data_IF_518438648446
#
_entry.id   IF_518438648446
#
_cell.length_a   1.000
_cell.length_b   1.000
_cell.length_c   1.000
_cell.angle_alpha   90.00
_cell.angle_beta   90.00
_cell.angle_gamma   90.00
#
_symmetry.space_group_name_H-M   'P 1'
#
loop_
_entity.id
_entity.type
_entity.pdbx_description
1 polymer ?
#
# COMPACT_ATOMS: atom_id res chain seq x y z
N UNK A 1 -17.80 85.45 -1.51
CA UNK A 1 -16.22 85.45 -0.61
C UNK A 1 -15.96 84.37 0.66
N UNK A 2 -15.23 83.72 -0.09
CA UNK A 2 -14.47 82.68 1.24
C UNK A 2 -14.06 81.69 0.31
N UNK A 3 -12.91 81.18 -0.36
CA UNK A 3 -12.07 80.15 -0.71
C UNK A 3 -11.59 79.57 0.35
N UNK A 4 -11.81 78.14 0.57
CA UNK A 4 -10.87 77.65 1.07
C UNK A 4 -9.57 77.14 0.42
N UNK A 5 -8.50 76.88 0.87
CA UNK A 5 -7.38 76.34 0.43
C UNK A 5 -7.19 74.92 1.39
N UNK A 6 -7.20 73.97 0.47
CA UNK A 6 -6.46 72.80 0.76
C UNK A 6 -4.97 72.92 1.00
N UNK A 7 -4.73 72.57 2.42
CA UNK A 7 -3.66 72.30 2.68
C UNK A 7 -3.00 71.36 2.42
N UNK A 8 -2.14 70.94 1.49
CA UNK A 8 -1.03 70.32 1.02
C UNK A 8 -0.04 70.11 2.27
N UNK A 9 0.05 69.15 3.57
CA UNK A 9 1.19 69.19 4.06
C UNK A 9 1.85 67.97 3.93
N UNK A 10 3.05 68.32 2.54
CA UNK A 10 3.85 66.93 2.23
C UNK A 10 5.07 67.69 1.75
N UNK A 11 6.19 67.86 3.25
CA UNK A 11 7.78 67.87 2.69
C UNK A 11 8.34 68.12 4.39
N UNK A 12 8.45 67.31 5.40
CA UNK A 12 9.77 67.24 6.14
C UNK A 12 10.25 65.72 6.47
N UNK A 13 11.24 66.10 5.46
CA UNK A 13 11.90 64.39 5.12
C UNK A 13 12.93 64.14 6.14
N UNK A 14 12.80 63.68 7.01
CA UNK A 14 13.53 63.37 8.37
C UNK A 14 14.13 62.20 7.91
N UNK A 15 15.20 62.97 7.26
CA UNK A 15 16.68 62.24 7.01
C UNK A 15 16.96 61.42 8.66
N UNK A 16 17.57 59.72 7.62
CA UNK A 16 18.63 58.85 8.91
C UNK A 16 17.46 58.20 9.39
N UNK A 17 17.37 56.81 8.49
CA UNK A 17 17.25 54.96 8.63
C UNK A 17 18.94 54.82 8.44
N UNK A 18 19.47 54.74 9.30
CA UNK A 18 21.02 53.42 9.37
C UNK A 18 20.81 52.51 8.20
N UNK A 19 21.53 51.78 7.38
CA UNK A 19 22.19 50.74 7.12
C UNK A 19 21.93 50.19 8.08
N UNK A 20 21.20 49.00 8.06
CA UNK A 20 21.07 47.73 9.21
C UNK A 20 20.68 46.66 8.61
N UNK A 21 21.35 46.41 7.43
CA UNK A 21 21.20 44.83 7.01
C UNK A 21 20.53 44.03 8.04
N UNK A 22 19.09 43.46 7.66
CA UNK A 22 18.38 42.80 8.93
C UNK A 22 19.62 41.75 9.52
N UNK A 23 19.74 41.33 10.91
CA UNK A 23 20.62 40.54 11.13
C UNK A 23 19.63 38.93 10.97
N UNK A 24 19.83 38.43 9.78
CA UNK A 24 19.28 36.73 9.16
C UNK A 24 19.22 36.23 11.26
N UNK A 25 18.07 36.15 11.45
CA UNK A 25 17.93 34.80 12.56
C UNK A 25 18.65 34.06 12.71
N UNK A 26 19.52 33.66 13.70
CA UNK A 26 20.43 32.63 14.41
C UNK A 26 19.93 31.30 14.24
N UNK A 27 18.52 31.02 14.28
CA UNK A 27 17.79 30.05 14.28
C UNK A 27 17.76 29.16 12.19
N UNK A 28 18.38 29.89 11.81
CA UNK A 28 18.74 29.30 10.19
C UNK A 28 20.01 28.36 10.59
N UNK A 29 20.63 28.09 11.39
CA UNK A 29 21.60 27.17 11.58
C UNK A 29 21.20 25.95 12.09
N UNK A 30 20.45 26.06 12.88
CA UNK A 30 19.58 25.22 14.08
C UNK A 30 18.95 24.22 12.92
N UNK A 31 18.51 24.68 12.04
CA UNK A 31 17.08 24.25 11.19
C UNK A 31 18.02 23.13 10.20
N UNK A 32 19.75 22.98 9.62
CA UNK A 32 20.49 21.84 9.30
C UNK A 32 19.95 20.80 9.90
N UNK A 33 20.79 20.58 11.61
CA UNK A 33 20.72 19.56 12.22
C UNK A 33 19.33 19.01 12.72
N UNK A 34 18.26 19.91 12.90
CA UNK A 34 17.12 19.36 13.55
C UNK A 34 16.28 18.43 11.99
N UNK A 35 16.42 18.96 10.48
CA UNK A 35 16.55 17.83 9.23
C UNK A 35 17.03 16.61 9.17
N UNK A 36 18.34 16.04 9.75
CA UNK A 36 19.14 15.19 9.28
C UNK A 36 18.96 14.72 10.83
N UNK A 37 18.50 14.82 11.80
CA UNK A 37 17.81 13.83 13.02
C UNK A 37 16.33 13.53 12.86
N UNK A 38 15.54 14.42 11.86
CA UNK A 38 14.79 13.94 11.62
C UNK A 38 14.07 12.91 10.52
N UNK A 39 15.02 13.08 9.74
CA UNK A 39 15.83 11.88 8.21
C UNK A 39 16.37 10.65 9.11
N UNK A 40 16.74 10.80 10.15
CA UNK A 40 17.93 9.71 10.66
C UNK A 40 16.71 9.18 11.42
N UNK A 41 15.87 9.27 12.57
CA UNK A 41 14.40 9.15 13.06
C UNK A 41 13.45 8.11 12.13
N UNK A 42 13.32 9.16 11.03
CA UNK A 42 12.40 8.32 10.07
C UNK A 42 12.79 6.97 9.46
N UNK A 43 14.35 7.02 8.89
CA UNK A 43 15.21 5.78 8.61
C UNK A 43 15.27 4.68 9.33
N UNK A 44 15.45 5.22 11.12
CA UNK A 44 15.25 4.30 12.21
C UNK A 44 13.99 3.35 11.91
N UNK A 45 13.29 4.16 12.18
CA UNK A 45 11.42 3.44 12.43
C UNK A 45 11.47 2.95 11.29
N UNK A 46 11.78 3.52 9.87
CA UNK A 46 11.50 2.19 8.29
C UNK A 46 12.21 1.12 9.03
N UNK A 47 13.48 1.36 9.09
CA UNK A 47 14.71 0.07 9.07
C UNK A 47 14.55 -0.91 10.01
N UNK A 48 13.45 -0.24 11.00
CA UNK A 48 13.41 -1.50 12.26
C UNK A 48 11.98 -2.08 11.14
N UNK A 49 10.37 -1.92 10.47
CA UNK A 49 9.93 -2.39 10.00
C UNK A 49 10.53 -3.29 8.75
N UNK A 50 11.15 -2.94 7.73
CA UNK A 50 11.92 -3.32 6.99
C UNK A 50 13.03 -4.73 7.42
N UNK A 51 13.33 -4.35 8.43
CA UNK A 51 14.38 -5.53 8.92
C UNK A 51 13.18 -6.47 9.40
N UNK A 52 12.16 -6.47 10.04
CA UNK A 52 11.06 -7.44 10.22
C UNK A 52 11.00 -8.08 9.45
N UNK A 53 10.49 -7.45 8.40
CA UNK A 53 10.27 -7.68 7.19
C UNK A 53 11.27 -8.76 6.40
N UNK A 54 12.42 -8.31 6.26
CA UNK A 54 13.48 -9.55 6.09
C UNK A 54 13.59 -10.56 6.49
N UNK A 55 13.52 -10.32 7.87
CA UNK A 55 13.57 -11.54 9.08
C UNK A 55 12.32 -12.79 8.73
N UNK A 56 11.34 -12.15 8.79
CA UNK A 56 10.45 -13.04 8.74
C UNK A 56 9.42 -13.39 8.07
N UNK A 57 9.38 -12.52 6.63
CA UNK A 57 8.96 -12.82 5.62
C UNK A 57 10.28 -13.08 4.40
N UNK A 58 11.26 -12.43 3.87
CA UNK A 58 11.76 -12.70 2.83
C UNK A 58 13.25 -13.64 3.38
N UNK A 59 13.31 -13.74 4.32
CA UNK A 59 14.24 -14.78 4.80
C UNK A 59 14.01 -16.21 4.67
N UNK A 60 12.37 -16.68 5.18
CA UNK A 60 11.64 -17.78 5.05
C UNK A 60 11.62 -18.30 3.32
N UNK A 61 11.51 -17.11 2.40
CA UNK A 61 10.73 -17.12 1.14
C UNK A 61 11.83 -17.40 0.35
N UNK A 62 13.13 -17.17 0.53
CA UNK A 62 14.40 -17.34 0.12
C UNK A 62 14.61 -18.53 0.40
N UNK A 63 14.71 -19.38 1.78
CA UNK A 63 15.15 -20.16 1.92
C UNK A 63 14.25 -21.21 1.37
N UNK A 64 12.58 -21.26 1.01
CA UNK A 64 11.93 -22.12 0.46
C UNK A 64 12.00 -22.07 -0.85
N UNK A 65 13.08 -21.06 -1.73
CA UNK A 65 13.23 -21.20 -2.83
C UNK A 65 14.64 -21.71 -2.99
N UNK A 66 15.27 -21.74 -2.32
CA UNK A 66 16.64 -22.27 -2.15
C UNK A 66 16.44 -23.52 -1.40
N UNK A 67 15.48 -24.75 -1.09
CA UNK A 67 15.19 -25.57 -0.94
C UNK A 67 14.49 -25.97 -2.15
N UNK A 68 13.73 -25.51 -2.50
CA UNK A 68 13.20 -25.71 -4.29
C UNK A 68 14.29 -26.60 -5.06
N UNK A 69 15.19 -25.92 -5.14
CA UNK A 69 16.39 -26.27 -6.14
C UNK A 69 16.90 -27.59 -5.60
N UNK A 70 16.79 -28.10 -4.42
CA UNK A 70 18.05 -29.13 -3.95
C UNK A 70 17.02 -30.71 -4.28
N UNK A 71 16.92 -31.65 -4.18
CA UNK A 71 16.33 -33.33 -4.18
C UNK A 71 16.74 -33.51 -2.93
N UNK A 72 16.41 -34.81 -2.79
CA UNK A 72 17.02 -35.77 -1.92
C UNK A 72 18.44 -36.58 -1.85
N UNK A 73 18.99 -36.26 -3.33
CA UNK A 73 19.72 -36.94 -3.55
C UNK A 73 21.19 -35.68 -3.72
N UNK A 74 20.64 -34.63 -3.70
CA UNK A 74 21.83 -32.65 -4.00
C UNK A 74 20.93 -32.22 -4.72
N UNK A 75 21.57 -30.97 -5.01
CA UNK A 75 21.57 -29.72 -5.97
C UNK A 75 20.77 -30.24 -7.15
N UNK A 76 19.65 -29.91 -7.78
CA UNK A 76 18.91 -30.03 -9.28
C UNK A 76 18.85 -29.07 -10.12
N UNK A 77 19.02 -28.01 -9.33
CA UNK A 77 18.76 -26.65 -10.14
C UNK A 77 17.12 -26.38 -10.81
N UNK A 78 16.92 -25.91 -11.69
CA UNK A 78 15.72 -25.65 -12.32
C UNK A 78 14.63 -27.35 -12.90
N UNK A 79 15.70 -28.65 -12.95
CA UNK A 79 15.08 -29.28 -13.25
C UNK A 79 13.65 -30.05 -12.53
N UNK A 80 14.15 -29.42 -11.04
CA UNK A 80 12.50 -29.94 -10.11
C UNK A 80 11.42 -29.38 -10.84
N UNK A 81 11.45 -27.87 -11.06
CA UNK A 81 10.81 -27.23 -11.67
C UNK A 81 10.00 -27.48 -13.42
N UNK A 82 11.03 -27.93 -13.87
CA UNK A 82 10.49 -28.34 -15.32
C UNK A 82 9.62 -29.62 -15.05
N UNK A 83 10.24 -30.65 -14.68
CA UNK A 83 9.54 -31.66 -13.61
C UNK A 83 7.90 -31.72 -13.17
N UNK A 84 7.91 -30.47 -12.96
CA UNK A 84 6.02 -30.25 -11.86
C UNK A 84 5.76 -29.76 -13.10
N UNK A 85 6.69 -28.48 -13.75
CA UNK A 85 5.28 -28.15 -14.94
C UNK A 85 5.08 -28.95 -16.08
N UNK A 86 5.90 -30.13 -16.30
CA UNK A 86 5.11 -31.24 -17.52
C UNK A 86 4.14 -32.63 -16.81
N UNK A 87 4.56 -32.14 -15.53
CA UNK A 87 3.31 -33.07 -14.76
C UNK A 87 1.93 -32.44 -14.79
N UNK A 88 1.01 -33.99 -15.53
CA UNK A 88 -0.26 -33.84 -15.78
C UNK A 88 -1.23 -33.74 -14.85
N UNK A 89 -0.88 -33.60 -13.31
CA UNK A 89 -1.58 -33.36 -12.12
C UNK A 89 -1.50 -31.83 -12.02
N UNK A 90 -0.46 -31.01 -12.98
CA UNK A 90 -0.13 -29.65 -12.31
C UNK A 90 -0.77 -28.96 -13.38
N UNK A 91 -0.57 -29.38 -14.33
CA UNK A 91 -0.76 -28.42 -15.85
C UNK A 91 -0.82 -29.38 -16.86
N UNK A 92 -2.49 -29.73 -16.93
CA UNK A 92 -3.08 -30.43 -18.43
C UNK A 92 -3.79 -29.71 -19.82
N UNK A 93 -2.82 -29.00 -20.14
CA UNK A 93 -3.63 -28.32 -21.88
C UNK A 93 -4.54 -29.28 -22.52
N UNK A 94 -3.91 -30.51 -22.57
CA UNK A 94 -4.46 -31.63 -23.53
C UNK A 94 -6.07 -31.86 -22.69
N UNK A 95 -6.35 -31.69 -21.51
CA UNK A 95 -8.00 -31.48 -21.22
C UNK A 95 -8.55 -30.38 -21.06
N UNK A 96 -7.99 -29.55 -21.11
CA UNK A 96 -8.39 -27.66 -20.90
C UNK A 96 -9.46 -27.91 -22.29
N UNK A 97 -10.90 -27.63 -21.58
CA UNK A 97 -11.64 -26.71 -22.50
C UNK A 97 -12.53 -28.75 -22.97
N UNK A 98 -12.18 -29.80 -22.56
CA UNK A 98 -12.49 -31.23 -23.36
C UNK A 98 -13.41 -32.34 -22.80
N UNK A 99 -12.75 -32.95 -21.15
CA UNK A 99 -12.68 -33.02 -20.53
C UNK A 99 -13.72 -32.89 -18.79
N UNK A 100 -14.38 -33.47 -17.84
CA UNK A 100 -14.48 -32.50 -16.44
C UNK A 100 -13.01 -32.49 -15.93
N UNK A 101 -13.30 -31.68 -14.80
CA UNK A 101 -12.37 -31.20 -13.78
C UNK A 101 -11.68 -32.25 -13.23
N UNK A 102 -10.34 -32.34 -12.95
CA UNK A 102 -9.44 -31.72 -13.11
C UNK A 102 -8.26 -31.56 -14.15
N UNK A 103 -8.67 -29.82 -14.43
CA UNK A 103 -6.94 -29.36 -15.26
C UNK A 103 -6.01 -29.71 -15.39
N UNK A 104 -5.56 -29.85 -13.84
CA UNK A 104 -4.39 -29.48 -13.40
C UNK A 104 -4.55 -28.46 -12.44
N UNK A 105 -3.57 -28.45 -10.82
CA UNK A 105 -3.90 -27.75 -10.15
C UNK A 105 -3.87 -26.06 -10.57
N UNK A 106 -2.81 -26.10 -11.61
CA UNK A 106 -2.56 -24.71 -11.67
C UNK A 106 -3.52 -23.78 -12.41
N UNK A 107 -4.08 -24.70 -13.83
CA UNK A 107 -5.18 -24.34 -14.62
C UNK A 107 -6.56 -23.70 -13.51
N UNK A 108 -6.90 -24.86 -13.20
CA UNK A 108 -8.18 -24.61 -12.21
C UNK A 108 -7.83 -23.29 -11.31
N UNK A 109 -7.01 -23.29 -10.42
CA UNK A 109 -6.69 -22.25 -9.43
C UNK A 109 -7.00 -21.01 -10.12
N UNK A 110 -6.13 -20.71 -11.40
CA UNK A 110 -6.06 -19.31 -12.43
C UNK A 110 -7.55 -19.30 -12.79
N UNK A 111 -8.23 -20.33 -13.32
CA UNK A 111 -9.54 -20.11 -13.86
C UNK A 111 -10.45 -19.68 -12.86
N UNK A 112 -10.18 -20.52 -11.72
CA UNK A 112 -11.35 -19.91 -10.61
C UNK A 112 -10.63 -18.36 -10.10
N UNK A 113 -9.58 -18.40 -9.71
CA UNK A 113 -9.14 -16.83 -9.82
C UNK A 113 -9.61 -15.36 -10.69
N UNK A 114 -9.27 -16.00 -12.01
CA UNK A 114 -9.95 -14.97 -12.91
C UNK A 114 -11.47 -15.01 -13.19
N UNK A 115 -12.03 -16.37 -12.51
CA UNK A 115 -14.01 -15.62 -12.74
C UNK A 115 -14.34 -15.31 -10.78
N UNK A 116 -13.46 -15.43 -10.19
CA UNK A 116 -14.33 -15.09 -8.73
C UNK A 116 -13.85 -13.97 -8.41
N UNK A 117 -12.72 -13.50 -8.68
CA UNK A 117 -12.08 -12.04 -8.53
C UNK A 117 -12.87 -10.89 -8.87
N UNK A 118 -13.31 -10.78 -10.14
CA UNK A 118 -14.00 -10.10 -10.55
C UNK A 118 -15.60 -10.02 -10.30
N UNK A 119 -15.99 -11.03 -10.24
CA UNK A 119 -17.20 -11.71 -9.42
C UNK A 119 -16.92 -11.17 -8.08
N UNK A 120 -16.82 -11.17 -7.39
CA UNK A 120 -16.36 -10.56 -5.62
C UNK A 120 -16.39 -8.92 -5.95
N UNK A 121 -15.34 -8.39 -6.14
CA UNK A 121 -14.96 -7.12 -6.61
C UNK A 121 -16.50 -6.49 -7.25
N UNK A 122 -16.96 -7.23 -8.24
CA UNK A 122 -18.51 -6.50 -8.97
C UNK A 122 -19.19 -6.06 -7.62
N UNK A 123 -19.51 -7.16 -6.96
CA UNK A 123 -20.56 -7.76 -5.57
C UNK A 123 -20.07 -6.12 -5.09
N UNK A 124 -18.71 -6.27 -4.67
CA UNK A 124 -18.63 -5.25 -3.48
C UNK A 124 -18.33 -3.67 -4.11
N UNK A 125 -18.25 -3.93 -5.15
CA UNK A 125 -18.33 -2.59 -6.05
C UNK A 125 -20.02 -1.71 -6.17
N UNK A 126 -20.94 -2.68 -6.61
CA UNK A 126 -22.34 -3.17 -6.47
C UNK A 126 -22.90 -1.82 -4.92
N UNK A 127 -22.75 -3.32 -4.03
CA UNK A 127 -23.13 -2.85 -2.92
C UNK A 127 -22.42 -1.44 -2.47
N UNK A 128 -21.16 -1.09 -2.09
CA UNK A 128 -21.02 0.44 -2.08
C UNK A 128 -21.34 1.28 -3.05
N UNK A 129 -21.74 0.88 -4.22
CA UNK A 129 -22.66 1.88 -4.98
C UNK A 129 -24.49 2.04 -4.52
N UNK A 130 -25.03 0.97 -4.21
CA UNK A 130 -26.03 0.93 -3.44
C UNK A 130 -26.07 1.68 -2.08
N UNK A 131 -25.09 1.70 -1.36
CA UNK A 131 -24.78 2.13 0.15
C UNK A 131 -24.59 3.63 0.31
N UNK A 132 -24.02 4.10 -1.30
CA UNK A 132 -23.56 5.58 -0.77
C UNK A 132 -25.36 6.36 -1.11
N UNK A 133 -26.12 5.60 -1.36
CA UNK A 133 -27.39 6.11 -1.82
C UNK A 133 -28.69 5.98 -0.84
N UNK A 134 -28.47 4.95 -0.20
CA UNK A 134 -29.30 4.78 1.26
C UNK A 134 -29.29 5.78 2.35
N UNK A 135 -30.31 6.43 3.19
CA UNK A 135 -30.19 6.74 4.11
C UNK A 135 -29.47 6.14 5.65
N UNK A 136 -28.49 7.00 6.06
CA UNK A 136 -27.43 6.59 6.68
C UNK A 136 -27.41 5.58 7.90
N UNK A 137 -28.87 5.56 8.83
CA UNK A 137 -28.46 4.66 9.44
C UNK A 137 -28.85 3.39 9.34
N UNK A 138 -29.47 2.65 8.47
CA UNK A 138 -29.44 1.34 7.72
C UNK A 138 -28.15 0.94 7.51
N UNK A 139 -27.11 1.73 6.66
CA UNK A 139 -25.84 1.31 6.39
C UNK A 139 -24.84 0.95 7.59
N UNK A 140 -25.33 2.10 9.43
CA UNK A 140 -25.10 1.60 10.12
C UNK A 140 -24.95 -0.12 10.41
N UNK A 141 -26.23 -0.55 10.62
CA UNK A 141 -26.06 -1.85 11.00
C UNK A 141 -25.76 -2.94 9.65
N UNK A 142 -25.88 -2.64 8.63
CA UNK A 142 -25.35 -3.34 7.78
C UNK A 142 -23.90 -3.40 7.80
N UNK A 143 -23.22 -2.64 8.03
CA UNK A 143 -21.55 -2.63 7.98
C UNK A 143 -21.06 -3.63 9.32
N UNK A 144 -21.84 -3.27 10.48
CA UNK A 144 -21.84 -4.15 11.28
C UNK A 144 -21.97 -5.65 11.49
N UNK A 145 -23.23 -6.04 10.62
CA UNK A 145 -23.08 -7.39 10.08
C UNK A 145 -21.89 -7.68 8.99
N UNK A 146 -21.57 -7.10 8.29
CA UNK A 146 -20.63 -7.30 7.44
C UNK A 146 -19.64 -7.58 8.17
N UNK A 147 -19.05 -6.38 9.23
CA UNK A 147 -17.78 -6.58 9.84
C UNK A 147 -18.10 -8.01 10.63
N UNK A 148 -19.01 -8.08 11.01
CA UNK A 148 -19.06 -9.33 12.07
C UNK A 148 -19.03 -10.67 11.39
N UNK A 149 -19.72 -10.47 9.99
CA UNK A 149 -18.92 -11.95 9.22
C UNK A 149 -17.18 -12.09 9.19
N UNK A 150 -16.77 -10.82 8.65
CA UNK A 150 -15.26 -11.25 8.74
C UNK A 150 -14.41 -11.17 10.07
N UNK A 151 -14.89 -11.03 11.04
CA UNK A 151 -13.99 -11.42 12.34
C UNK A 151 -14.97 -12.43 12.86
N UNK A 152 -15.81 -13.46 12.38
CA UNK A 152 -15.87 -14.53 12.88
C UNK A 152 -14.73 -15.52 12.29
N UNK A 153 -14.29 -16.41 13.50
CA UNK A 153 -13.31 -17.02 13.03
C UNK A 153 -14.36 -18.51 12.28
N UNK A 154 -12.92 -18.71 11.33
CA UNK A 154 -13.72 -19.81 10.50
C UNK A 154 -14.01 -21.59 11.31
N UNK A 155 -13.59 -21.61 11.93
CA UNK A 155 -13.87 -22.69 13.08
C UNK A 155 -15.12 -22.72 13.77
N UNK A 156 -15.90 -21.75 13.46
CA UNK A 156 -17.05 -21.71 14.32
C UNK A 156 -18.53 -21.77 13.18
N UNK A 157 -18.25 -21.46 12.12
CA UNK A 157 -18.72 -21.37 10.97
C UNK A 157 -18.65 -22.67 9.86
N UNK A 158 -17.68 -23.36 10.44
CA UNK A 158 -17.36 -25.47 9.25
C UNK A 158 -18.06 -26.15 10.23
#
# INVERSE_FOLDING_TARGET
>A
MRSSPIRADNTGIRKGRPRGGLPLPFWTRLRRRARKEEWVAAFAFLALGLLLIALFVIWPSVRTIWLSLFNEKGFVGLKNFWTLLHDREIVDLSRFLRREPPWGALLHNLVWIAIHLPFTVGLGLVLAVVFSKVKSWWVGIARGAIYLGIVTPLIVGG
#
